data_IF_653145159303
#
_entry.id   IF_653145159303
#
_cell.length_a   1.000
_cell.length_b   1.000
_cell.length_c   1.000
_cell.angle_alpha   90.00
_cell.angle_beta   90.00
_cell.angle_gamma   90.00
#
_symmetry.space_group_name_H-M   'P 1'
#
loop_
_entity.id
_entity.type
_entity.pdbx_description
1 polymer ?
#
# COMPACT_ATOMS: atom_id res chain seq x y z
N UNK A 1 -7.81 -8.26 -17.42
CA UNK A 1 -7.14 -7.85 -16.74
C UNK A 1 -5.48 -8.52 -17.04
N UNK A 2 -4.35 -7.77 -16.53
CA UNK A 2 -3.05 -8.29 -17.23
C UNK A 2 -2.77 -9.14 -15.97
N UNK A 3 -2.41 -9.93 -16.49
CA UNK A 3 -1.84 -11.39 -15.62
C UNK A 3 -0.43 -10.47 -14.71
N UNK A 4 0.07 -10.03 -15.14
CA UNK A 4 1.23 -9.20 -14.77
C UNK A 4 1.01 -8.76 -13.13
N UNK A 5 0.00 -7.77 -13.64
CA UNK A 5 -0.20 -7.26 -12.07
C UNK A 5 -0.73 -8.00 -11.13
N UNK A 6 -1.60 -8.97 -11.58
CA UNK A 6 -2.16 -10.04 -10.68
C UNK A 6 -1.09 -11.09 -9.97
N UNK A 7 0.00 -11.51 -10.62
CA UNK A 7 1.65 -12.22 -10.76
C UNK A 7 2.14 -11.18 -9.39
N UNK A 8 2.14 -10.03 -9.40
CA UNK A 8 2.88 -8.95 -8.72
C UNK A 8 1.90 -9.06 -7.20
N UNK A 9 0.98 -8.86 -7.61
CA UNK A 9 -0.09 -8.98 -5.77
C UNK A 9 0.08 -10.18 -5.48
N UNK A 10 0.42 -11.04 -6.16
CA UNK A 10 0.77 -12.56 -5.24
C UNK A 10 1.90 -12.39 -4.39
N UNK A 11 2.79 -11.63 -4.81
CA UNK A 11 4.12 -11.15 -3.86
C UNK A 11 4.10 -10.42 -2.77
N UNK A 12 2.91 -9.84 -2.41
CA UNK A 12 2.32 -8.85 -1.62
C UNK A 12 2.07 -9.57 -0.52
N UNK A 13 2.75 -9.48 0.64
CA UNK A 13 2.19 -10.26 2.12
C UNK A 13 0.91 -10.25 2.27
N UNK A 14 0.13 -9.32 2.03
CA UNK A 14 -1.24 -8.50 2.26
C UNK A 14 -1.88 -9.78 1.39
N UNK A 15 -1.50 -10.63 0.60
CA UNK A 15 -2.42 -11.58 -0.61
C UNK A 15 -1.89 -13.02 -0.55
N UNK A 16 -1.23 -12.88 0.91
CA UNK A 16 -0.66 -14.46 0.95
C UNK A 16 -0.93 -15.54 1.62
N UNK A 17 -1.44 -16.70 1.52
CA UNK A 17 -2.77 -17.89 2.29
C UNK A 17 -4.14 -17.52 0.99
N UNK A 18 -4.45 -17.46 0.23
CA UNK A 18 -5.53 -17.63 -0.50
C UNK A 18 -5.73 -18.42 -1.30
N UNK A 19 -6.68 -18.87 -1.59
CA UNK A 19 -6.91 -20.37 -2.70
C UNK A 19 -7.25 -19.61 -3.72
N UNK A 20 -6.78 -20.12 -4.78
CA UNK A 20 -6.74 -19.24 -6.13
C UNK A 20 -8.15 -18.59 -6.65
N UNK A 21 -9.28 -19.57 -6.11
CA UNK A 21 -10.36 -19.43 -6.75
C UNK A 21 -10.78 -18.16 -5.69
N UNK A 22 -10.16 -18.04 -4.05
CA UNK A 22 -10.74 -16.25 -3.72
C UNK A 22 -9.58 -15.23 -4.06
N UNK A 23 -8.46 -15.86 -4.55
CA UNK A 23 -7.72 -14.78 -5.13
C UNK A 23 -8.14 -13.86 -6.95
N UNK A 24 -8.81 -14.94 -7.40
CA UNK A 24 -9.40 -14.57 -8.72
C UNK A 24 -10.55 -13.87 -8.61
N UNK A 25 -11.39 -13.89 -7.48
CA UNK A 25 -12.71 -13.19 -7.12
C UNK A 25 -12.57 -11.89 -6.50
N UNK A 26 -11.21 -12.02 -5.74
CA UNK A 26 -10.67 -10.54 -4.85
C UNK A 26 -10.65 -9.80 -6.61
N UNK A 27 -9.86 -10.19 -7.44
CA UNK A 27 -9.30 -9.69 -8.48
C UNK A 27 -9.97 -9.10 -9.37
N UNK A 28 -11.18 -9.82 -9.44
CA UNK A 28 -12.30 -9.53 -10.16
C UNK A 28 -13.27 -8.60 -9.31
N UNK A 29 -13.36 -9.00 -8.55
CA UNK A 29 -14.88 -7.70 -7.92
C UNK A 29 -13.53 -6.45 -7.18
N UNK A 30 -12.64 -6.72 -6.93
CA UNK A 30 -12.26 -5.36 -6.53
C UNK A 30 -11.57 -4.27 -7.22
N UNK A 31 -12.38 -3.33 -6.96
CA UNK A 31 -12.09 -1.52 -7.48
C UNK A 31 -9.91 -1.26 -7.29
N UNK A 32 -9.35 -2.34 -7.90
CA UNK A 32 -8.02 -1.77 -7.87
C UNK A 32 -7.34 -1.00 -8.75
N UNK A 33 -7.27 0.58 -8.50
CA UNK A 33 -6.43 1.54 -9.13
C UNK A 33 -4.97 1.65 -9.09
N UNK A 34 -4.69 1.21 -10.40
CA UNK A 34 -3.13 0.63 -10.87
C UNK A 34 -2.66 2.09 -11.32
N UNK A 35 -1.33 2.34 -10.98
CA UNK A 35 -0.37 3.49 -11.42
C UNK A 35 0.95 3.45 -11.52
N UNK A 36 1.36 3.84 -12.08
CA UNK A 36 2.76 4.54 -12.62
C UNK A 36 3.59 6.01 -12.30
N UNK A 37 4.28 6.01 -11.42
CA UNK A 37 4.79 6.90 -11.33
C UNK A 37 6.36 6.97 -12.03
N UNK A 38 6.92 8.62 -12.22
CA UNK A 38 7.69 8.35 -12.94
C UNK A 38 8.71 8.95 -11.24
N UNK A 39 10.39 8.81 -11.64
CA UNK A 39 11.09 9.26 -10.58
C UNK A 39 10.91 10.39 -10.18
N UNK A 40 11.10 10.96 -8.60
CA UNK A 40 10.49 11.94 -7.92
C UNK A 40 9.57 12.38 -7.59
N UNK A 41 8.25 11.86 -8.38
CA UNK A 41 6.93 12.07 -7.92
C UNK A 41 6.78 11.20 -6.86
N UNK A 42 6.02 12.46 -6.16
CA UNK A 42 5.35 12.42 -4.23
C UNK A 42 3.92 11.16 -4.48
N UNK A 43 4.22 10.33 -4.13
CA UNK A 43 2.98 9.30 -3.93
C UNK A 43 1.91 10.00 -2.63
N UNK A 44 2.44 9.87 -1.62
CA UNK A 44 1.44 10.03 0.00
C UNK A 44 2.68 11.45 0.20
N UNK A 45 1.84 12.47 0.76
CA UNK A 45 2.59 13.03 1.73
C UNK A 45 2.66 13.07 3.39
N UNK A 46 3.21 13.67 4.25
CA UNK A 46 3.12 13.06 5.81
C UNK A 46 2.02 14.44 5.89
N UNK A 47 1.22 13.74 6.79
CA UNK A 47 0.09 14.93 7.44
C UNK A 47 -0.65 14.76 6.52
N UNK A 48 -0.78 14.66 5.00
CA UNK A 48 -2.10 14.08 4.51
C UNK A 48 -3.07 13.32 5.12
N UNK A 49 -4.56 13.50 5.13
CA UNK A 49 -5.13 12.01 5.38
C UNK A 49 -4.93 11.25 4.64
N UNK A 50 -4.81 9.85 5.11
CA UNK A 50 -4.77 8.98 4.11
C UNK A 50 -6.00 7.83 4.08
N UNK A 51 -6.56 8.12 2.49
CA UNK A 51 -7.96 7.75 1.90
C UNK A 51 -7.91 6.45 1.59
N UNK A 52 -6.94 5.63 1.51
CA UNK A 52 -6.75 5.00 -0.01
C UNK A 52 -5.34 3.85 1.20
N UNK A 53 -4.73 2.47 0.63
CA UNK A 53 -4.05 1.44 1.16
C UNK A 53 -3.24 1.53 -0.60
N UNK A 54 -1.65 2.38 -0.12
CA UNK A 54 -0.85 2.23 -1.12
C UNK A 54 -0.23 0.90 -0.69
N UNK A 55 -0.12 0.46 -2.23
CA UNK A 55 0.94 -0.62 -2.61
C UNK A 55 1.96 -0.55 -3.40
N UNK A 56 3.14 -0.87 -2.89
CA UNK A 56 4.02 -0.20 -3.69
C UNK A 56 4.59 -1.76 -4.78
N UNK A 57 4.25 -2.13 -6.08
CA UNK A 57 4.22 -4.02 -6.91
C UNK A 57 5.81 -3.85 -7.43
N UNK A 58 6.28 -2.80 -7.68
CA UNK A 58 7.74 -2.77 -8.57
C UNK A 58 8.53 -1.61 -8.26
N UNK A 59 9.27 -1.60 -8.06
CA UNK A 59 10.40 -0.24 -8.41
C UNK A 59 10.70 0.35 -7.04
N UNK A 60 11.36 1.12 -6.55
CA UNK A 60 12.04 2.06 -5.51
C UNK A 60 11.75 3.02 -4.73
N UNK A 61 11.41 2.88 -3.76
CA UNK A 61 10.53 4.57 -3.11
C UNK A 61 11.65 5.25 -1.47
N UNK A 62 11.78 6.45 -2.02
CA UNK A 62 12.16 6.90 -0.52
C UNK A 62 10.84 7.31 0.75
N UNK A 63 11.34 7.02 1.81
CA UNK A 63 10.45 7.26 2.62
C UNK A 63 10.79 8.29 3.45
N UNK A 64 10.05 9.65 3.97
CA UNK A 64 10.74 11.35 4.79
C UNK A 64 9.90 11.17 5.74
N UNK A 65 10.51 11.49 6.66
CA UNK A 65 9.81 12.08 7.85
C UNK A 65 10.43 13.05 8.60
N UNK A 66 10.02 14.24 8.95
CA UNK A 66 10.21 14.82 9.32
C UNK A 66 9.99 15.60 11.02
N UNK A 67 10.96 16.18 11.54
CA UNK A 67 10.21 16.26 12.80
C UNK A 67 9.10 17.35 13.02
N UNK A 68 8.65 17.51 13.90
CA UNK A 68 7.10 18.93 14.20
C UNK A 68 8.04 20.16 13.89
N UNK A 69 8.94 20.30 14.68
CA UNK A 69 10.00 21.22 14.83
C UNK A 69 11.15 21.52 13.65
N UNK A 70 11.11 21.11 12.67
CA UNK A 70 11.66 20.85 11.87
C UNK A 70 13.30 20.68 12.16
N UNK A 71 14.23 20.36 12.49
CA UNK A 71 15.33 19.71 13.55
C UNK A 71 15.74 19.05 13.07
N UNK A 72 15.29 17.62 12.10
CA UNK A 72 16.05 16.77 11.21
C UNK A 72 14.56 15.52 10.48
N UNK A 73 15.58 15.21 9.92
CA UNK A 73 14.96 14.38 8.77
C UNK A 73 15.30 13.42 8.80
N UNK A 74 14.64 11.68 8.28
CA UNK A 74 15.05 10.76 8.51
C UNK A 74 14.41 10.02 7.51
N UNK A 75 15.47 9.44 6.59
CA UNK A 75 15.51 9.17 5.18
C UNK A 75 15.75 7.59 4.91
N UNK A 76 14.49 6.98 4.55
CA UNK A 76 14.82 5.24 4.25
C UNK A 76 14.75 5.00 2.82
N UNK A 77 15.07 4.11 2.18
CA UNK A 77 14.63 3.62 1.07
C UNK A 77 14.12 2.10 0.68
N UNK A 78 13.04 1.85 0.45
CA UNK A 78 12.45 1.21 0.47
C UNK A 78 11.46 0.35 -1.14
N UNK A 79 12.17 -0.92 -1.09
CA UNK A 79 12.18 -2.28 -2.27
C UNK A 79 10.56 -2.41 -2.66
N UNK A 80 10.04 -2.56 -3.77
CA UNK A 80 8.59 -3.48 -3.85
C UNK A 80 9.09 -4.71 -3.48
N UNK A 81 8.22 -5.41 -2.99
CA UNK A 81 7.01 -4.97 -2.96
C UNK A 81 6.74 -4.46 -1.35
N UNK A 82 5.68 -3.49 -1.37
CA UNK A 82 5.58 -2.87 0.08
C UNK A 82 4.02 -2.62 0.05
N UNK A 83 3.84 -2.75 1.32
CA UNK A 83 2.41 -2.09 2.08
C UNK A 83 2.65 -0.62 2.76
N UNK A 84 2.08 0.38 2.17
CA UNK A 84 2.15 1.44 2.58
C UNK A 84 1.69 2.10 4.08
N UNK A 85 1.78 2.10 5.18
CA UNK A 85 1.58 2.88 5.94
C UNK A 85 0.33 2.26 6.79
N UNK A 86 0.47 0.88 6.80
CA UNK A 86 -1.64 0.08 6.83
C UNK A 86 -1.80 0.85 7.56
N UNK A 87 -1.32 0.87 8.99
CA UNK A 87 -1.63 1.57 10.43
C UNK A 87 -2.19 3.13 10.20
N UNK A 88 -2.28 3.65 9.41
CA UNK A 88 -2.30 4.93 8.72
C UNK A 88 -3.79 5.09 8.40
N UNK A 89 -4.34 4.05 8.00
CA UNK A 89 -5.66 3.76 7.34
C UNK A 89 -6.88 3.97 7.73
N UNK A 90 -6.99 3.52 9.16
CA UNK A 90 -8.25 3.56 9.95
C UNK A 90 -7.62 4.12 11.21
N UNK A 91 -8.66 4.25 12.06
CA UNK A 91 -8.28 5.22 13.56
C UNK A 91 -8.80 6.88 13.45
N UNK A 92 -8.66 7.10 14.37
CA UNK A 92 -8.94 8.89 14.75
C UNK A 92 -7.80 9.38 14.36
N UNK A 93 -6.46 9.26 13.87
CA UNK A 93 -5.07 9.92 13.34
C UNK A 93 -5.42 9.20 11.91
N UNK A 94 -5.88 9.34 10.94
CA UNK A 94 -5.51 8.87 9.81
C UNK A 94 -4.96 9.40 9.28
N UNK A 95 -3.55 9.81 9.33
CA UNK A 95 -2.63 10.67 8.62
C UNK A 95 -1.62 10.15 7.91
N UNK A 96 -0.79 10.56 7.07
CA UNK A 96 0.42 9.62 6.44
C UNK A 96 2.03 10.18 7.36
N UNK A 97 2.42 9.49 8.28
CA UNK A 97 3.52 9.89 9.00
C UNK A 97 4.98 10.36 8.10
N UNK A 98 4.79 9.75 7.01
CA UNK A 98 5.91 10.35 5.97
C UNK A 98 5.45 10.49 4.50
N UNK A 99 6.47 10.99 3.99
CA UNK A 99 6.29 11.12 2.70
C UNK A 99 6.89 10.43 1.78
N UNK A 100 6.51 9.88 0.54
CA UNK A 100 7.01 8.79 -0.07
C UNK A 100 7.13 8.91 -1.59
N UNK A 101 8.47 9.11 -1.92
CA UNK A 101 8.81 9.54 -3.57
C UNK A 101 9.18 8.53 -3.90
N UNK A 102 8.68 8.44 -5.26
CA UNK A 102 9.58 7.52 -6.29
C UNK A 102 10.97 8.10 -6.96
N UNK A 103 12.01 6.86 -6.51
CA UNK A 103 13.10 6.86 -6.88
C UNK A 103 13.19 6.43 -8.26
N UNK A 104 12.75 5.82 -8.70
CA UNK A 104 12.74 5.13 -10.19
C UNK A 104 11.12 5.30 -10.73
N UNK A 105 11.44 4.69 -12.03
CA UNK A 105 9.47 4.58 -12.03
C UNK A 105 9.27 2.92 -11.46
N UNK A 106 8.48 3.65 -10.98
CA UNK A 106 7.36 2.38 -10.02
C UNK A 106 6.17 2.27 -9.71
N UNK A 107 5.27 1.13 -9.40
CA UNK A 107 3.90 1.19 -10.09
C UNK A 107 3.64 1.06 -8.43
N UNK A 108 2.12 1.32 -8.66
CA UNK A 108 1.71 1.10 -7.25
C UNK A 108 0.16 0.68 -7.26
N UNK A 109 -0.35 -0.22 -6.26
CA UNK A 109 -1.89 -0.36 -6.88
C UNK A 109 -2.44 0.53 -5.76
N UNK A 110 -3.65 1.26 -5.44
CA UNK A 110 -4.54 1.70 -4.27
C UNK A 110 -6.02 1.09 -4.15
N UNK A 111 -6.02 0.73 -3.19
CA UNK A 111 -7.29 0.17 -2.73
C UNK A 111 -8.30 1.48 -1.90
N UNK A 112 -9.18 1.81 -2.06
CA UNK A 112 -10.31 2.41 -1.33
C UNK A 112 -10.32 2.19 0.11
N UNK A 113 -10.67 2.84 1.28
CA UNK A 113 -11.16 2.09 2.51
C UNK A 113 -12.04 1.28 2.69
N UNK A 114 -13.39 1.29 2.07
CA UNK A 114 -14.01 0.10 1.45
C UNK A 114 -13.95 -0.66 0.91
N UNK A 115 -13.03 -0.94 0.04
CA UNK A 115 -12.43 -2.39 -0.33
C UNK A 115 -11.84 -3.10 0.67
N UNK A 116 -10.88 -2.26 1.11
CA UNK A 116 -10.15 -3.15 2.39
C UNK A 116 -10.98 -3.44 3.33
N UNK A 117 -11.95 -2.34 3.97
CA UNK A 117 -12.82 -3.40 4.91
C UNK A 117 -13.56 -4.39 4.04
N UNK A 118 -14.49 -4.24 3.41
CA UNK A 118 -14.94 -5.68 2.54
C UNK A 118 -14.12 -6.68 2.29
N UNK A 119 -12.71 -6.99 2.63
CA UNK A 119 -11.77 -7.40 2.26
C UNK A 119 -11.45 -8.65 3.87
N UNK A 120 -11.24 -7.34 4.48
CA UNK A 120 -11.58 -7.78 5.83
C UNK A 120 -12.30 -8.47 6.62
N UNK A 121 -13.70 -8.31 6.23
CA UNK A 121 -14.78 -8.80 6.14
C UNK A 121 -15.10 -10.35 5.64
N UNK A 122 -14.49 -10.18 4.22
CA UNK A 122 -14.72 -11.54 3.76
C UNK A 122 -13.98 -12.37 4.11
N UNK A 123 -12.46 -12.56 3.86
CA UNK A 123 -11.96 -12.99 3.74
C UNK A 123 -10.53 -13.13 4.82
N UNK A 124 -11.20 -14.28 5.90
CA UNK A 124 -9.94 -14.00 7.06
C UNK A 124 -8.26 -14.44 6.99
N UNK A 125 -8.29 -14.92 5.49
CA UNK A 125 -6.58 -14.95 5.16
C UNK A 125 -5.89 -13.47 5.03
N UNK A 126 -6.85 -12.60 4.26
CA UNK A 126 -6.88 -10.67 4.22
C UNK A 126 -6.67 -10.38 6.12
N UNK A 127 -7.27 -10.82 6.51
CA UNK A 127 -7.76 -10.21 7.86
C UNK A 127 -6.61 -10.27 8.68
N UNK A 128 -6.07 -11.61 8.68
CA UNK A 128 -4.56 -11.72 9.23
C UNK A 128 -3.62 -11.34 8.80
N UNK A 129 -3.55 -11.36 7.50
CA UNK A 129 -1.89 -10.51 6.85
C UNK A 129 -2.53 -9.41 7.24
N UNK A 130 -3.62 -8.53 7.33
CA UNK A 130 -3.38 -7.03 7.54
C UNK A 130 -3.28 -6.75 8.88
N UNK A 131 -3.62 -7.55 9.87
CA UNK A 131 -2.93 -7.30 11.49
C UNK A 131 -1.69 -7.76 11.70
N UNK A 132 -1.51 -8.51 10.98
CA UNK A 132 0.13 -9.07 11.28
C UNK A 132 0.99 -7.64 10.88
N UNK A 133 0.55 -7.20 9.19
CA UNK A 133 1.49 -5.86 9.24
C UNK A 133 1.27 -4.50 10.51
N UNK A 134 0.12 -4.72 11.60
CA UNK A 134 -0.12 -3.57 12.44
C UNK A 134 0.93 -3.69 13.53
N UNK A 135 1.55 -4.76 13.68
CA UNK A 135 2.33 -5.23 14.85
C UNK A 135 3.65 -5.31 14.69
#
# INVERSE_FOLDING_TARGET
MDHTFSNRLLLVPLFQGFSRLDFLDIVEKTPFDFRTLKPKEIVVRQGDESHRLCILLGGEVECESESPEHTYRIKENIRAPWVMQPDCLFGLHNVYRYTVRSLVESQFVMLDKQSVRRLLMQYPAFQINFYNMLS
#
